data_IF_792220248426
#
_entry.id   IF_792220248426
#
_cell.length_a   1.000
_cell.length_b   1.000
_cell.length_c   1.000
_cell.angle_alpha   90.00
_cell.angle_beta   90.00
_cell.angle_gamma   90.00
#
_symmetry.space_group_name_H-M   'P 1'
#
loop_
_entity.id
_entity.type
_entity.pdbx_description
1 polymer ?
#
# COMPACT_ATOMS: atom_id res chain seq x y z
N UNK A 1 -31.76 -147.71 79.40
CA UNK A 1 -30.29 -147.01 79.79
C UNK A 1 -29.60 -147.19 78.57
N UNK A 2 -29.50 -148.22 78.03
CA UNK A 2 -27.95 -147.50 77.21
C UNK A 2 -28.32 -146.52 75.87
N UNK A 3 -29.80 -146.64 75.41
CA UNK A 3 -30.55 -145.64 74.71
C UNK A 3 -30.01 -143.61 75.33
N UNK A 4 -30.32 -143.80 76.43
CA UNK A 4 -30.45 -142.68 76.78
C UNK A 4 -29.03 -142.03 77.19
N UNK A 5 -28.15 -142.87 77.09
CA UNK A 5 -26.54 -142.18 77.06
C UNK A 5 -26.31 -141.56 75.57
N UNK A 6 -26.91 -142.67 74.49
CA UNK A 6 -26.79 -142.39 73.10
C UNK A 6 -27.23 -141.02 72.77
N UNK A 7 -28.63 -140.63 73.06
CA UNK A 7 -29.69 -139.78 72.80
C UNK A 7 -28.53 -138.65 74.02
N UNK A 8 -28.02 -138.37 75.12
CA UNK A 8 -27.57 -137.27 75.17
C UNK A 8 -26.26 -137.46 74.54
N UNK A 9 -25.35 -138.97 74.23
CA UNK A 9 -24.14 -138.56 73.40
C UNK A 9 -24.89 -137.58 71.94
N UNK A 10 -25.65 -137.71 71.26
CA UNK A 10 -25.89 -137.20 70.39
C UNK A 10 -26.25 -136.49 70.03
N UNK A 11 -27.38 -135.66 71.23
CA UNK A 11 -27.60 -134.29 71.59
C UNK A 11 -26.48 -133.26 72.60
N UNK A 12 -25.57 -133.72 72.48
CA UNK A 12 -23.89 -132.87 72.86
C UNK A 12 -23.37 -132.92 71.57
N UNK A 13 -23.03 -134.00 70.65
CA UNK A 13 -22.85 -133.78 69.53
C UNK A 13 -23.75 -132.46 68.70
N UNK A 14 -24.91 -132.46 68.30
CA UNK A 14 -25.52 -131.77 68.09
C UNK A 14 -25.50 -129.90 68.44
N UNK A 15 -25.24 -129.85 69.97
CA UNK A 15 -25.12 -128.54 70.54
C UNK A 15 -23.08 -128.43 70.34
N UNK A 16 -22.41 -129.42 69.82
CA UNK A 16 -21.14 -128.85 69.15
C UNK A 16 -21.02 -128.67 67.77
N UNK A 17 -21.99 -129.24 66.83
CA UNK A 17 -22.18 -129.14 65.40
C UNK A 17 -22.69 -127.33 65.50
N UNK A 18 -24.08 -127.33 66.12
CA UNK A 18 -24.91 -125.89 66.51
C UNK A 18 -24.05 -125.00 66.49
N UNK A 19 -22.79 -124.95 67.85
CA UNK A 19 -21.99 -124.35 67.83
C UNK A 19 -20.85 -123.95 67.27
N UNK A 20 -19.79 -124.53 66.35
CA UNK A 20 -19.55 -124.71 65.05
C UNK A 20 -19.95 -123.84 64.11
N UNK A 21 -21.44 -124.47 63.99
CA UNK A 21 -22.13 -123.08 62.52
C UNK A 21 -22.03 -122.24 63.02
N UNK A 22 -22.50 -121.96 64.24
CA UNK A 22 -23.23 -120.53 64.69
C UNK A 22 -21.53 -119.66 64.60
N UNK A 23 -20.13 -120.31 65.25
CA UNK A 23 -18.81 -119.41 64.62
C UNK A 23 -18.52 -119.67 63.12
N UNK A 24 -18.64 -120.74 62.08
CA UNK A 24 -18.32 -120.27 60.99
C UNK A 24 -19.49 -119.19 60.31
N UNK A 25 -20.73 -119.12 61.13
CA UNK A 25 -21.70 -118.14 60.33
C UNK A 25 -21.08 -116.61 60.95
N UNK A 26 -21.07 -116.85 62.09
CA UNK A 26 -19.87 -115.72 62.42
C UNK A 26 -18.69 -115.17 61.92
N UNK A 27 -17.94 -115.86 61.18
CA UNK A 27 -16.70 -115.65 60.49
C UNK A 27 -17.20 -115.22 59.05
N UNK A 28 -18.14 -115.95 58.71
CA UNK A 28 -18.40 -115.79 57.41
C UNK A 28 -19.33 -114.31 57.27
N UNK A 29 -20.12 -113.55 58.21
CA UNK A 29 -20.32 -112.04 58.49
C UNK A 29 -19.56 -111.24 59.03
N UNK A 30 -18.26 -111.98 59.18
CA UNK A 30 -17.36 -111.01 59.37
C UNK A 30 -16.77 -110.75 58.34
N UNK A 31 -15.92 -111.67 57.22
CA UNK A 31 -15.65 -111.35 56.24
C UNK A 31 -16.61 -110.60 54.65
N UNK A 32 -17.70 -110.84 55.24
CA UNK A 32 -18.90 -109.83 54.42
C UNK A 32 -18.98 -108.71 54.74
N UNK A 33 -19.14 -108.32 55.62
CA UNK A 33 -18.79 -107.19 56.30
C UNK A 33 -17.77 -106.70 56.14
N UNK A 34 -16.34 -107.03 56.19
CA UNK A 34 -14.83 -106.74 55.38
C UNK A 34 -15.06 -106.57 54.17
N UNK A 35 -15.58 -107.09 52.88
CA UNK A 35 -15.93 -107.24 51.70
C UNK A 35 -16.44 -106.03 51.53
N UNK A 36 -18.07 -105.78 52.34
CA UNK A 36 -18.56 -105.04 51.96
C UNK A 36 -17.81 -103.44 52.39
N UNK A 37 -17.44 -103.03 53.23
CA UNK A 37 -16.35 -102.33 53.81
C UNK A 37 -15.54 -102.09 52.45
N UNK A 38 -14.51 -103.07 52.33
CA UNK A 38 -13.64 -102.73 50.99
C UNK A 38 -14.37 -102.23 49.61
N UNK A 39 -15.22 -102.89 49.93
CA UNK A 39 -16.49 -102.44 48.40
C UNK A 39 -16.83 -100.96 48.30
N UNK A 40 -17.17 -100.30 49.58
CA UNK A 40 -17.63 -99.13 50.09
C UNK A 40 -16.06 -98.29 49.84
N UNK A 41 -15.16 -98.94 50.43
CA UNK A 41 -14.18 -97.90 50.30
C UNK A 41 -13.90 -97.20 49.21
N UNK A 42 -13.21 -98.46 48.23
CA UNK A 42 -13.12 -99.10 46.63
C UNK A 42 -14.13 -97.99 45.90
N UNK A 43 -15.39 -98.26 46.24
CA UNK A 43 -16.59 -96.89 45.61
C UNK A 43 -16.11 -95.82 45.91
N UNK A 44 -15.75 -95.28 47.21
CA UNK A 44 -15.50 -94.01 47.99
C UNK A 44 -14.58 -93.44 46.72
N UNK A 45 -13.00 -94.29 46.99
CA UNK A 45 -11.85 -93.74 45.92
C UNK A 45 -12.19 -93.24 44.85
N UNK A 46 -12.78 -94.48 43.75
CA UNK A 46 -13.17 -94.26 41.96
C UNK A 46 -14.63 -92.92 42.67
N UNK A 47 -14.98 -92.50 43.37
CA UNK A 47 -15.89 -91.58 43.09
C UNK A 47 -15.05 -90.55 43.68
N UNK A 48 -13.89 -89.96 44.24
CA UNK A 48 -13.22 -89.17 44.97
C UNK A 48 -12.06 -88.78 43.51
N UNK A 49 -11.67 -89.75 43.07
CA UNK A 49 -10.80 -89.86 42.04
C UNK A 49 -11.30 -89.08 40.12
N UNK A 50 -13.07 -89.46 40.44
CA UNK A 50 -13.59 -89.13 39.42
C UNK A 50 -14.33 -87.62 39.60
N UNK A 51 -14.35 -86.96 40.77
CA UNK A 51 -14.40 -86.03 41.39
C UNK A 51 -13.23 -84.98 40.70
N UNK A 52 -12.49 -85.64 41.55
CA UNK A 52 -10.67 -84.49 41.26
C UNK A 52 -10.31 -84.82 39.58
N UNK A 53 -10.61 -85.75 38.57
CA UNK A 53 -10.80 -85.55 37.37
C UNK A 53 -11.45 -84.71 36.48
N UNK A 54 -12.87 -85.14 36.90
CA UNK A 54 -13.77 -83.15 36.70
C UNK A 54 -13.17 -82.30 37.14
N UNK A 55 -12.68 -81.72 38.67
CA UNK A 55 -12.38 -80.86 38.86
C UNK A 55 -11.07 -79.79 37.87
N UNK A 56 -10.29 -81.24 37.62
CA UNK A 56 -9.05 -80.60 36.83
C UNK A 56 -9.24 -80.33 35.56
N UNK A 57 -10.20 -80.97 34.95
CA UNK A 57 -10.77 -80.92 33.56
C UNK A 57 -11.22 -79.52 33.38
N UNK A 58 -12.01 -78.76 34.59
CA UNK A 58 -12.54 -77.69 34.81
C UNK A 58 -11.77 -76.44 34.87
N UNK A 59 -10.61 -76.69 35.54
CA UNK A 59 -9.68 -75.97 35.98
C UNK A 59 -8.99 -75.70 34.60
N UNK A 60 -9.05 -76.39 33.26
CA UNK A 60 -8.00 -76.67 32.50
C UNK A 60 -8.65 -76.05 31.73
N UNK A 61 -10.29 -76.48 31.50
CA UNK A 61 -10.98 -75.93 30.73
C UNK A 61 -10.99 -74.10 31.00
N UNK A 62 -11.19 -73.96 32.51
CA UNK A 62 -11.00 -72.43 32.71
C UNK A 62 -9.93 -71.58 32.58
N UNK A 63 -8.82 -71.90 32.24
CA UNK A 63 -7.86 -72.11 31.72
C UNK A 63 -6.91 -71.34 30.33
N UNK A 64 -7.70 -72.22 29.64
CA UNK A 64 -7.88 -72.46 28.44
C UNK A 64 -8.26 -71.10 27.38
N UNK A 65 -9.84 -71.24 28.36
CA UNK A 65 -10.74 -70.10 28.28
C UNK A 65 -10.45 -68.23 28.32
N UNK A 66 -9.57 -68.76 29.89
CA UNK A 66 -8.70 -67.17 29.56
C UNK A 66 -7.15 -66.66 29.15
N UNK A 67 -6.57 -67.59 28.56
CA UNK A 67 -5.72 -67.75 27.69
C UNK A 67 -6.06 -67.01 26.41
N UNK A 68 -7.27 -68.08 26.32
CA UNK A 68 -7.51 -67.65 24.38
C UNK A 68 -8.20 -65.94 24.33
N UNK A 69 -8.93 -65.56 25.40
CA UNK A 69 -9.24 -64.29 25.71
C UNK A 69 -8.32 -63.47 25.76
N UNK A 70 -7.06 -63.65 26.18
CA UNK A 70 -5.78 -62.98 26.37
C UNK A 70 -5.49 -62.48 24.86
N UNK A 71 -5.00 -64.32 24.27
CA UNK A 71 -4.37 -63.88 22.97
C UNK A 71 -5.10 -63.43 22.19
N UNK A 72 -6.50 -63.44 21.87
CA UNK A 72 -7.65 -62.30 20.99
C UNK A 72 -7.53 -61.10 21.45
N UNK A 73 -7.57 -60.60 23.05
CA UNK A 73 -7.30 -59.38 22.75
C UNK A 73 -5.76 -58.89 22.73
N UNK A 74 -5.09 -59.55 22.60
CA UNK A 74 -3.32 -58.83 22.30
C UNK A 74 -3.30 -58.35 20.57
N UNK A 75 -4.19 -59.45 19.68
CA UNK A 75 -4.47 -59.45 18.34
C UNK A 75 -5.34 -57.96 18.03
N UNK A 76 -5.83 -58.13 18.35
CA UNK A 76 -7.20 -56.81 18.76
C UNK A 76 -6.36 -55.41 19.11
N UNK A 77 -5.59 -55.39 19.90
CA UNK A 77 -4.20 -54.36 20.57
C UNK A 77 -3.24 -54.30 18.91
N UNK A 78 -2.63 -55.59 18.73
CA UNK A 78 -1.63 -55.23 17.82
C UNK A 78 -2.63 -54.94 16.18
N UNK A 79 -3.58 -54.96 15.83
CA UNK A 79 -4.10 -54.92 14.70
C UNK A 79 -4.93 -53.38 15.05
N UNK A 80 -5.29 -52.64 15.92
CA UNK A 80 -5.95 -51.39 16.57
C UNK A 80 -3.96 -50.29 16.17
N UNK A 81 -3.15 -51.21 16.66
CA UNK A 81 -1.39 -50.63 16.91
C UNK A 81 -1.11 -50.50 15.11
N UNK A 82 -1.30 -51.64 14.23
CA UNK A 82 -0.75 -51.50 13.11
C UNK A 82 -1.95 -50.32 12.16
N UNK A 83 -3.04 -50.06 12.83
CA UNK A 83 -3.83 -49.35 11.44
C UNK A 83 -3.41 -47.99 12.07
N UNK A 84 -3.55 -47.72 13.32
CA UNK A 84 -2.74 -46.81 13.73
C UNK A 84 -1.52 -45.98 12.88
N UNK A 85 -0.25 -47.04 12.93
CA UNK A 85 0.80 -46.56 12.37
C UNK A 85 0.45 -46.54 11.17
N UNK A 86 -0.37 -47.45 10.09
CA UNK A 86 -1.21 -47.21 8.67
C UNK A 86 -0.93 -45.52 8.55
N UNK A 87 -2.26 -45.56 9.85
CA UNK A 87 -2.69 -44.19 9.18
C UNK A 87 -1.89 -42.81 9.10
N UNK A 88 -0.84 -42.53 10.61
CA UNK A 88 0.13 -42.31 10.80
C UNK A 88 1.21 -42.16 9.84
N UNK A 89 1.67 -43.09 8.89
CA UNK A 89 2.33 -42.89 7.65
C UNK A 89 1.51 -42.73 6.91
N UNK A 90 0.51 -42.39 6.01
CA UNK A 90 -0.05 -42.26 4.91
C UNK A 90 -0.43 -41.01 5.30
N UNK A 91 -0.68 -40.27 6.45
CA UNK A 91 -0.93 -39.01 6.90
C UNK A 91 0.18 -37.78 7.05
N UNK A 92 1.61 -38.84 7.45
CA UNK A 92 2.86 -38.14 6.73
C UNK A 92 2.94 -37.74 5.72
N UNK A 93 3.06 -39.23 4.21
CA UNK A 93 3.20 -39.26 2.96
C UNK A 93 2.11 -37.61 2.41
N UNK A 94 0.76 -38.05 2.39
CA UNK A 94 0.18 -36.98 1.94
C UNK A 94 0.88 -35.20 2.47
N UNK A 95 0.93 -35.49 3.66
CA UNK A 95 1.43 -34.22 4.17
C UNK A 95 2.74 -33.64 3.49
N UNK A 96 3.74 -34.63 2.94
CA UNK A 96 5.02 -33.90 2.89
C UNK A 96 5.06 -34.12 0.85
N UNK A 97 3.96 -34.66 0.62
CA UNK A 97 3.84 -34.52 -1.01
C UNK A 97 3.00 -33.46 -1.16
N UNK A 98 2.03 -32.86 -0.38
CA UNK A 98 1.39 -31.61 -0.83
C UNK A 98 2.38 -30.63 -0.03
N UNK A 99 3.14 -30.71 0.58
CA UNK A 99 4.15 -29.49 0.76
C UNK A 99 5.23 -29.57 -0.15
N UNK A 100 5.28 -30.47 -0.68
CA UNK A 100 6.37 -30.21 -2.27
C UNK A 100 5.79 -30.19 -3.34
N UNK A 101 4.09 -30.15 -3.44
CA UNK A 101 3.44 -29.78 -4.38
C UNK A 101 3.00 -28.28 -4.21
N UNK A 102 2.90 -27.69 -3.02
CA UNK A 102 2.75 -26.29 -2.90
C UNK A 102 4.08 -25.33 -3.13
N UNK A 103 5.40 -26.18 -2.67
CA UNK A 103 6.62 -25.39 -2.90
C UNK A 103 6.50 -25.54 -4.91
N UNK A 104 6.61 -26.78 -5.82
CA UNK A 104 6.45 -26.73 -6.79
C UNK A 104 5.49 -25.67 -7.86
N UNK A 105 4.40 -25.63 -7.33
CA UNK A 105 3.19 -24.30 -7.90
C UNK A 105 3.91 -22.94 -7.36
N UNK A 106 4.26 -22.62 -5.58
CA UNK A 106 4.80 -21.14 -5.69
C UNK A 106 6.09 -20.98 -6.58
N UNK A 107 7.10 -21.99 -6.92
CA UNK A 107 8.35 -21.80 -7.93
C UNK A 107 7.51 -21.36 -9.04
N UNK A 108 6.68 -22.50 -9.72
CA UNK A 108 6.00 -22.26 -10.67
C UNK A 108 5.26 -20.59 -11.28
N UNK A 109 4.87 -20.05 -10.12
CA UNK A 109 4.52 -18.69 -9.88
C UNK A 109 5.38 -18.05 -9.86
N UNK A 110 6.18 -17.63 -9.18
CA UNK A 110 7.67 -17.17 -9.17
C UNK A 110 7.87 -16.97 -10.44
N UNK A 111 8.01 -18.05 -11.31
CA UNK A 111 9.06 -18.06 -12.56
C UNK A 111 8.01 -17.28 -13.55
N UNK A 112 6.80 -17.66 -13.90
CA UNK A 112 5.84 -17.00 -14.60
C UNK A 112 5.55 -15.47 -13.98
N UNK A 113 5.24 -15.41 -12.86
CA UNK A 113 5.39 -13.56 -12.35
C UNK A 113 6.72 -13.00 -12.96
N UNK A 114 8.05 -13.64 -12.76
CA UNK A 114 9.39 -12.50 -12.99
C UNK A 114 9.23 -12.73 -14.58
N UNK A 115 8.85 -13.61 -15.51
CA UNK A 115 9.17 -13.59 -16.81
C UNK A 115 7.78 -12.25 -17.27
N UNK A 116 6.52 -12.47 -16.41
CA UNK A 116 5.38 -11.35 -17.10
C UNK A 116 6.40 -9.85 -16.92
N UNK A 117 6.73 -10.12 -15.64
CA UNK A 117 7.53 -8.37 -15.32
C UNK A 117 8.76 -8.41 -16.38
N UNK A 118 9.82 -8.98 -16.88
CA UNK A 118 10.77 -8.86 -17.57
C UNK A 118 10.49 -8.80 -18.90
N UNK A 119 9.05 -9.29 -19.28
CA UNK A 119 8.36 -8.77 -20.63
C UNK A 119 8.25 -7.76 -20.28
N UNK A 120 7.18 -6.79 -19.32
CA UNK A 120 6.47 -5.97 -19.43
C UNK A 120 8.05 -4.51 -19.39
N UNK A 121 9.47 -4.56 -18.52
CA UNK A 121 10.47 -3.92 -18.32
C UNK A 121 10.93 -3.86 -19.65
N UNK A 122 10.64 -4.76 -20.64
CA UNK A 122 11.60 -4.89 -21.91
C UNK A 122 10.13 -3.92 -22.64
N UNK A 123 9.01 -3.90 -22.66
CA UNK A 123 8.08 -3.47 -23.38
C UNK A 123 7.99 -1.94 -23.41
N UNK A 124 8.36 -1.43 -21.82
CA UNK A 124 8.20 0.30 -21.43
C UNK A 124 10.29 0.64 -21.25
N UNK A 125 10.98 -0.14 -21.61
CA UNK A 125 12.45 0.37 -22.13
C UNK A 125 12.49 0.64 -23.53
N UNK A 126 11.44 -0.54 -24.48
CA UNK A 126 11.41 0.17 -25.61
C UNK A 126 10.27 1.19 -25.63
N UNK A 127 9.60 1.85 -25.02
CA UNK A 127 8.67 2.67 -25.39
C UNK A 127 9.81 3.87 -24.96
N UNK A 128 9.92 4.39 -24.05
CA UNK A 128 11.17 5.37 -23.31
C UNK A 128 12.02 5.66 -24.24
N UNK A 129 12.54 4.10 -25.30
CA UNK A 129 13.57 4.74 -26.20
C UNK A 129 12.86 5.50 -27.41
N UNK A 130 12.03 5.27 -27.67
CA UNK A 130 11.02 5.57 -29.18
C UNK A 130 10.47 7.21 -28.67
N UNK A 131 10.16 7.46 -27.37
CA UNK A 131 9.42 8.82 -26.57
C UNK A 131 10.89 9.59 -26.73
N UNK A 132 11.75 9.40 -26.29
CA UNK A 132 13.25 10.08 -26.22
C UNK A 132 13.60 9.99 -27.55
N UNK A 133 13.64 9.90 -28.57
CA UNK A 133 13.99 9.29 -30.36
C UNK A 133 13.03 10.56 -30.75
N UNK A 134 11.52 10.65 -30.41
CA UNK A 134 10.69 11.68 -30.66
C UNK A 134 10.96 12.82 -30.06
N UNK A 135 11.13 13.02 -28.59
CA UNK A 135 11.09 14.16 -28.03
C UNK A 135 12.55 14.90 -28.86
N UNK A 136 13.53 14.26 -29.03
CA UNK A 136 14.80 14.73 -29.38
C UNK A 136 14.81 15.29 -31.31
N UNK A 137 13.68 14.63 -31.69
CA UNK A 137 13.52 15.24 -33.02
C UNK A 137 12.54 16.27 -33.04
N UNK A 138 11.34 16.55 -32.25
CA UNK A 138 10.79 18.06 -32.31
C UNK A 138 11.80 18.98 -31.46
N UNK A 139 12.19 18.43 -30.51
CA UNK A 139 13.24 19.57 -30.16
C UNK A 139 14.47 20.01 -31.02
N UNK A 140 14.85 19.32 -31.96
CA UNK A 140 15.92 19.61 -33.45
C UNK A 140 14.76 20.61 -34.20
N UNK A 141 13.24 20.01 -34.97
CA UNK A 141 13.01 20.90 -35.59
C UNK A 141 12.55 22.40 -34.76
N UNK A 142 11.93 22.40 -33.64
CA UNK A 142 11.77 23.62 -32.70
C UNK A 142 13.36 24.45 -33.08
N UNK A 143 14.55 24.18 -32.65
CA UNK A 143 15.78 24.64 -32.51
C UNK A 143 15.77 25.19 -34.37
N UNK A 144 15.45 24.36 -35.07
CA UNK A 144 15.74 24.60 -36.81
C UNK A 144 14.92 25.76 -37.07
N UNK A 145 13.59 25.70 -36.70
CA UNK A 145 12.19 26.67 -37.02
C UNK A 145 12.59 27.84 -36.08
N UNK A 146 13.69 28.02 -34.92
CA UNK A 146 13.43 29.76 -34.20
C UNK A 146 14.81 29.71 -34.92
N UNK A 147 15.92 29.05 -35.36
CA UNK A 147 16.90 29.57 -36.26
C UNK A 147 16.15 30.47 -37.23
N UNK A 148 15.42 30.00 -38.16
CA UNK A 148 14.84 30.11 -39.28
C UNK A 148 14.32 31.48 -39.02
N UNK A 149 12.75 31.58 -38.13
CA UNK A 149 12.72 32.71 -37.59
C UNK A 149 13.96 33.82 -36.96
N UNK A 150 14.50 33.73 -36.19
CA UNK A 150 15.58 35.00 -36.02
C UNK A 150 16.06 35.14 -36.79
N UNK A 151 16.61 34.09 -38.19
CA UNK A 151 17.59 34.67 -39.29
C UNK A 151 16.31 35.62 -40.02
N UNK A 152 15.39 35.57 -41.13
CA UNK A 152 14.18 36.26 -40.91
C UNK A 152 13.97 37.42 -40.44
N UNK A 153 14.03 37.86 -38.97
CA UNK A 153 14.12 38.92 -38.42
C UNK A 153 15.52 39.99 -38.24
N UNK A 154 16.57 39.11 -38.42
CA UNK A 154 17.55 39.77 -38.04
C UNK A 154 17.79 40.18 -40.02
N UNK A 155 17.53 39.62 -41.01
CA UNK A 155 17.09 40.13 -42.46
C UNK A 155 15.99 41.16 -42.83
N UNK A 156 14.97 41.58 -42.06
CA UNK A 156 13.95 42.24 -41.76
C UNK A 156 14.48 43.76 -40.92
N UNK A 157 15.47 43.30 -39.92
CA UNK A 157 15.92 44.61 -39.45
C UNK A 157 17.37 44.89 -39.98
N UNK A 158 17.98 44.33 -40.93
CA UNK A 158 19.01 45.23 -41.50
C UNK A 158 18.63 46.09 -43.35
N UNK A 159 17.46 45.43 -43.61
CA UNK A 159 16.41 45.84 -44.45
C UNK A 159 15.74 47.48 -43.79
N UNK A 160 15.24 47.36 -42.90
CA UNK A 160 14.56 48.56 -42.12
C UNK A 160 15.56 49.25 -41.56
N UNK A 161 16.88 49.48 -41.01
CA UNK A 161 17.49 49.64 -41.08
C UNK A 161 18.41 50.83 -42.39
N UNK A 162 18.51 50.01 -43.56
CA UNK A 162 19.37 50.40 -44.62
C UNK A 162 17.94 51.57 -45.20
N UNK A 163 16.69 51.00 -45.41
CA UNK A 163 15.81 52.30 -45.87
C UNK A 163 15.69 53.40 -44.74
N UNK A 164 15.91 53.30 -43.82
CA UNK A 164 15.64 54.07 -42.38
C UNK A 164 17.20 55.53 -42.52
N UNK A 165 18.51 54.73 -43.04
CA UNK A 165 19.49 55.22 -43.32
C UNK A 165 19.48 56.09 -44.57
N UNK A 166 18.83 55.86 -45.50
CA UNK A 166 18.36 56.32 -47.08
C UNK A 166 18.02 57.72 -46.92
N UNK A 167 16.54 57.36 -46.12
CA UNK A 167 15.75 58.62 -45.26
C UNK A 167 16.55 59.64 -44.74
N UNK A 168 17.42 59.39 -43.82
CA UNK A 168 17.99 60.08 -43.31
C UNK A 168 19.36 61.23 -43.77
N UNK A 169 19.83 60.36 -44.95
CA UNK A 169 20.43 60.73 -46.04
C UNK A 169 19.83 61.74 -46.93
N UNK A 170 18.83 61.80 -47.28
CA UNK A 170 18.05 62.49 -48.46
C UNK A 170 17.19 63.58 -47.37
N UNK A 171 16.93 63.37 -46.25
CA UNK A 171 16.65 64.45 -45.66
C UNK A 171 17.98 65.28 -44.93
N UNK A 172 18.84 64.87 -44.38
CA UNK A 172 19.74 66.33 -44.42
C UNK A 172 20.77 66.43 -45.41
N UNK A 173 20.34 65.63 -47.16
CA UNK A 173 20.86 66.55 -47.95
C UNK A 173 19.83 67.88 -48.43
N UNK A 174 18.51 67.35 -48.36
CA UNK A 174 17.20 68.31 -48.28
C UNK A 174 17.81 69.35 -47.47
N UNK A 175 18.08 69.19 -46.14
CA UNK A 175 18.43 70.56 -44.88
C UNK A 175 19.82 70.74 -45.41
N UNK A 176 20.40 70.59 -45.63
CA UNK A 176 21.40 71.38 -46.26
C UNK A 176 21.02 71.88 -47.84
N UNK A 177 20.73 72.06 -48.85
CA UNK A 177 19.81 72.49 -49.62
C UNK A 177 19.21 74.14 -49.06
N UNK A 178 18.02 73.46 -47.89
CA UNK A 178 17.57 74.95 -47.71
C UNK A 178 18.59 75.77 -46.50
N UNK A 179 19.25 75.07 -46.00
CA UNK A 179 19.80 76.02 -45.07
C UNK A 179 21.32 76.57 -46.21
N UNK A 180 21.68 76.02 -47.15
CA UNK A 180 22.38 77.07 -48.55
C UNK A 180 21.48 77.83 -49.02
N UNK A 181 20.10 77.93 -49.83
CA UNK A 181 18.99 78.40 -49.88
C UNK A 181 19.11 79.34 -49.10
N UNK A 182 18.77 79.21 -47.83
CA UNK A 182 17.95 80.53 -47.01
C UNK A 182 18.89 81.26 -46.16
N UNK A 183 20.64 80.90 -46.47
CA UNK A 183 22.07 81.64 -46.28
C UNK A 183 22.21 82.32 -47.71
N UNK A 184 22.17 81.80 -48.98
CA UNK A 184 21.85 82.70 -50.24
C UNK A 184 21.29 83.97 -50.11
N UNK A 185 20.10 83.46 -50.05
CA UNK A 185 18.76 84.80 -49.33
C UNK A 185 19.45 85.42 -48.36
N UNK A 186 19.82 85.30 -47.46
CA UNK A 186 20.12 86.19 -46.72
C UNK A 186 21.33 87.63 -46.83
N UNK A 187 22.11 86.77 -47.96
CA UNK A 187 23.19 87.75 -48.49
C UNK A 187 22.72 88.43 -49.10
N UNK A 188 21.76 87.98 -50.15
CA UNK A 188 21.21 89.12 -51.23
C UNK A 188 20.32 90.21 -50.44
N UNK A 189 19.51 89.95 -49.17
CA UNK A 189 19.33 90.94 -48.13
C UNK A 189 20.16 92.07 -47.86
N UNK A 190 21.77 91.42 -47.34
CA UNK A 190 22.74 92.34 -46.79
C UNK A 190 23.17 92.98 -48.11
N UNK A 191 23.09 92.44 -49.26
CA UNK A 191 23.52 93.30 -50.51
C UNK A 191 22.98 94.37 -50.37
N UNK A 192 21.31 93.91 -50.75
CA UNK A 192 20.23 94.82 -51.08
C UNK A 192 20.30 96.16 -50.47
N UNK A 193 20.11 95.92 -49.10
CA UNK A 193 20.16 97.06 -47.79
C UNK A 193 21.42 97.42 -47.51
N UNK A 194 22.66 97.31 -47.81
CA UNK A 194 24.17 97.92 -47.76
C UNK A 194 23.94 99.01 -49.36
N UNK A 195 23.55 98.18 -50.31
CA UNK A 195 22.98 99.05 -52.02
C UNK A 195 22.18 100.70 -51.16
N UNK A 196 20.97 100.17 -50.58
CA UNK A 196 19.94 100.78 -49.89
C UNK A 196 20.69 101.93 -49.01
N UNK A 197 21.52 101.23 -48.32
CA UNK A 197 22.22 102.60 -46.97
C UNK A 197 23.53 103.42 -47.62
N UNK A 198 24.33 102.63 -48.78
CA UNK A 198 25.14 103.66 -49.65
C UNK A 198 24.19 104.73 -50.61
N UNK A 199 22.99 104.33 -51.18
CA UNK A 199 22.38 105.38 -51.48
C UNK A 199 21.84 106.61 -50.76
N UNK A 200 21.60 105.70 -49.24
CA UNK A 200 20.64 106.87 -49.09
C UNK A 200 22.13 107.66 -48.37
N UNK A 201 23.05 107.07 -48.30
CA UNK A 201 24.00 108.18 -47.82
C UNK A 201 24.90 108.75 -48.84
N UNK A 202 24.72 108.55 -50.48
CA UNK A 202 25.17 109.60 -50.96
C UNK A 202 23.90 110.35 -51.55
N UNK A 203 22.39 110.01 -51.02
CA UNK A 203 21.71 111.19 -50.94
C UNK A 203 22.02 112.21 -49.50
N UNK A 204 22.31 111.91 -48.45
CA UNK A 204 22.62 112.48 -47.12
C UNK A 204 24.12 113.31 -47.89
N UNK A 205 24.98 113.26 -48.68
CA UNK A 205 26.11 113.55 -48.78
C UNK A 205 25.94 114.93 -49.84
N UNK A 206 25.09 114.28 -51.05
CA UNK A 206 24.42 115.37 -52.24
C UNK A 206 23.56 116.31 -51.20
N UNK A 207 22.45 116.33 -49.91
CA UNK A 207 21.76 116.97 -49.49
C UNK A 207 22.90 117.96 -48.59
N UNK A 208 23.74 117.16 -48.24
CA UNK A 208 24.60 118.56 -47.43
C UNK A 208 25.45 119.09 -48.12
N UNK A 209 26.31 118.66 -49.18
CA UNK A 209 26.90 119.41 -50.25
C UNK A 209 26.04 121.11 -51.00
N UNK A 210 24.46 120.14 -50.61
CA UNK A 210 23.67 121.56 -51.22
C UNK A 210 23.52 122.56 -49.88
N UNK A 211 23.37 122.00 -49.09
CA UNK A 211 23.46 122.85 -47.76
C UNK A 211 24.88 123.42 -47.88
N UNK A 212 26.10 123.20 -47.96
CA UNK A 212 27.30 123.61 -48.18
C UNK A 212 27.01 124.62 -49.20
N UNK A 213 26.66 124.49 -50.53
CA UNK A 213 26.78 125.49 -51.30
C UNK A 213 26.03 126.67 -51.18
N UNK A 214 24.70 126.66 -50.94
CA UNK A 214 23.37 127.33 -49.90
C UNK A 214 24.33 128.02 -48.74
N UNK A 215 24.87 127.53 -47.92
CA UNK A 215 25.67 127.85 -46.69
C UNK A 215 26.86 129.18 -47.09
N UNK A 216 27.51 128.93 -48.22
CA UNK A 216 28.72 129.51 -48.95
C UNK A 216 28.01 130.36 -49.74
N UNK A 217 26.67 130.36 -50.45
CA UNK A 217 26.51 131.68 -50.88
C UNK A 217 25.37 132.61 -50.71
N UNK A 218 24.90 132.33 -49.52
CA UNK A 218 23.57 132.87 -48.87
C UNK A 218 24.26 133.24 -47.57
N UNK A 219 24.39 134.38 -47.53
CA UNK A 219 25.26 135.33 -46.75
C UNK A 219 24.92 134.99 -45.13
N UNK A 220 24.57 133.84 -44.38
CA UNK A 220 24.02 133.71 -43.30
C UNK A 220 25.19 132.79 -42.37
N UNK A 221 25.81 133.36 -41.56
CA UNK A 221 27.04 132.80 -40.80
C UNK A 221 26.15 132.20 -39.81
N UNK A 222 25.99 130.94 -39.78
CA UNK A 222 25.73 130.22 -38.26
C UNK A 222 26.70 128.91 -38.03
N UNK A 223 27.02 129.14 -36.73
CA UNK A 223 28.77 128.05 -36.45
C UNK A 223 28.12 127.10 -35.19
N UNK A 224 27.82 125.73 -35.43
CA UNK A 224 27.90 124.85 -34.38
C UNK A 224 28.25 123.46 -35.23
N UNK A 225 29.39 122.64 -35.34
CA UNK A 225 30.15 122.42 -34.38
C UNK A 225 29.37 121.08 -34.05
N UNK A 226 29.82 119.73 -33.97
CA UNK A 226 29.59 118.16 -33.47
C UNK A 226 30.36 117.71 -32.62
N UNK A 227 30.55 116.29 -32.35
CA UNK A 227 29.48 115.32 -32.66
C UNK A 227 28.97 115.03 -31.57
N UNK A 228 29.72 113.89 -30.77
CA UNK A 228 30.42 112.17 -30.97
C UNK A 228 29.17 111.36 -30.64
N UNK A 229 30.76 110.03 -31.66
CA UNK A 229 30.65 108.68 -30.43
C UNK A 229 29.48 107.77 -30.83
N UNK A 230 30.07 106.11 -30.84
CA UNK A 230 29.03 105.00 -30.76
C UNK A 230 29.89 104.46 -29.78
N UNK A 231 29.44 103.03 -29.46
CA UNK A 231 30.45 101.74 -29.03
C UNK A 231 28.86 100.76 -29.51
N UNK A 232 29.32 99.09 -29.22
CA UNK A 232 29.94 98.53 -29.71
C UNK A 232 29.98 96.96 -30.14
N UNK A 233 30.62 96.38 -31.15
CA UNK A 233 31.32 95.45 -30.52
C UNK A 233 30.42 94.26 -30.19
N UNK A 234 30.72 92.92 -31.11
CA UNK A 234 31.34 91.23 -30.75
C UNK A 234 31.35 91.15 -29.36
N UNK A 235 30.82 89.41 -28.98
CA UNK A 235 31.36 88.42 -29.73
C UNK A 235 30.87 87.02 -29.69
N UNK A 236 30.77 85.98 -30.31
CA UNK A 236 29.78 84.98 -30.13
C UNK A 236 30.44 83.58 -29.66
N UNK A 237 29.39 82.40 -29.12
CA UNK A 237 30.10 80.71 -29.27
C UNK A 237 29.50 79.93 -29.34
N UNK A 238 29.46 78.74 -30.31
CA UNK A 238 29.14 77.94 -30.72
C UNK A 238 28.45 76.94 -29.70
N UNK A 239 27.14 76.18 -30.40
CA UNK A 239 26.97 74.93 -30.61
C UNK A 239 26.97 73.62 -29.74
N UNK A 240 26.76 72.69 -29.35
CA UNK A 240 26.26 71.73 -28.62
C UNK A 240 27.02 70.49 -28.87
N UNK A 241 26.69 69.46 -27.70
CA UNK A 241 26.61 68.13 -27.53
C UNK A 241 25.72 67.48 -26.58
N UNK A 242 24.99 66.82 -26.61
CA UNK A 242 24.40 64.99 -27.11
C UNK A 242 24.58 64.53 -26.45
N UNK A 243 23.50 63.39 -26.08
CA UNK A 243 23.51 61.95 -24.91
C UNK A 243 24.09 62.14 -23.89
N UNK A 244 23.16 61.34 -23.09
CA UNK A 244 22.75 59.57 -23.23
C UNK A 244 22.17 59.30 -22.24
N UNK A 245 20.91 58.44 -22.32
CA UNK A 245 20.81 57.24 -21.06
C UNK A 245 20.22 57.61 -19.96
N UNK A 246 19.29 56.79 -19.38
CA UNK A 246 18.86 55.56 -19.65
C UNK A 246 17.56 55.24 -18.28
N UNK A 247 16.84 53.89 -18.56
CA UNK A 247 15.85 53.65 -18.19
C UNK A 247 15.58 52.79 -17.03
N UNK A 248 14.57 52.94 -16.26
CA UNK A 248 14.85 52.09 -15.19
C UNK A 248 15.01 50.28 -15.31
N UNK A 249 15.12 49.78 -14.14
CA UNK A 249 15.50 47.71 -13.90
C UNK A 249 14.93 47.38 -12.94
N UNK A 250 13.98 46.44 -12.90
CA UNK A 250 13.07 46.26 -11.92
C UNK A 250 13.64 44.86 -11.66
N UNK A 251 13.67 44.16 -10.50
CA UNK A 251 14.11 42.38 -10.56
C UNK A 251 13.57 42.08 -9.16
N UNK A 252 12.59 40.23 -9.53
CA UNK A 252 12.47 39.33 -8.32
C UNK A 252 11.59 39.44 -7.33
N UNK A 253 10.37 39.08 -7.20
CA UNK A 253 9.79 37.85 -6.84
C UNK A 253 10.13 37.34 -5.69
N UNK A 254 8.97 37.28 -5.19
CA UNK A 254 8.69 35.94 -3.92
C UNK A 254 7.08 35.86 -3.55
N UNK A 255 6.74 34.37 -4.09
CA UNK A 255 5.90 33.67 -2.92
C UNK A 255 5.43 34.39 -1.51
N UNK A 256 3.82 34.04 -1.32
CA UNK A 256 3.32 33.18 -1.75
C UNK A 256 1.53 32.90 -1.42
N UNK A 257 0.47 31.72 -1.89
CA UNK A 257 -0.79 31.93 -1.22
C UNK A 257 -1.31 31.67 -0.14
N UNK A 258 -2.81 31.66 0.24
CA UNK A 258 -3.58 31.25 0.72
C UNK A 258 -5.41 31.55 0.53
N UNK A 259 -5.95 31.26 0.78
CA UNK A 259 -7.45 30.82 1.19
C UNK A 259 -8.81 31.07 0.48
N UNK A 260 -9.50 30.05 0.28
CA UNK A 260 -10.87 30.27 -0.48
C UNK A 260 -11.27 28.97 0.25
N UNK A 261 -12.37 28.95 1.50
CA UNK A 261 -13.88 29.32 1.50
C UNK A 261 -14.83 28.56 0.96
N UNK A 262 -15.57 28.40 2.34
CA UNK A 262 -17.26 27.93 1.54
C UNK A 262 -16.83 26.40 1.77
N UNK A 263 -18.44 25.59 2.22
CA UNK A 263 -19.63 25.81 2.91
C UNK A 263 -20.38 24.12 2.96
N UNK A 264 -21.36 24.17 3.62
CA UNK A 264 -22.23 23.47 4.36
C UNK A 264 -23.93 23.92 3.49
N UNK A 265 -24.78 23.41 3.36
CA UNK A 265 -25.04 22.02 4.14
C UNK A 265 -26.02 21.11 2.99
N UNK A 266 -26.10 19.94 3.57
CA UNK A 266 -27.68 19.13 4.04
C UNK A 266 -28.64 18.93 2.42
N UNK A 267 -29.76 18.28 2.64
CA UNK A 267 -30.18 17.01 3.37
C UNK A 267 -30.93 15.62 2.66
N UNK A 268 -31.60 14.41 3.39
CA UNK A 268 -33.25 14.32 3.07
C UNK A 268 -33.37 12.96 2.84
N UNK A 269 -33.59 12.38 3.58
CA UNK A 269 -35.09 11.15 3.67
C UNK A 269 -35.50 10.29 2.31
N UNK A 270 -35.78 8.50 2.76
CA UNK A 270 -36.96 8.13 2.61
C UNK A 270 -36.79 6.60 2.54
N UNK A 271 -37.86 5.94 2.41
CA UNK A 271 -37.91 4.57 3.67
C UNK A 271 -39.23 4.26 2.34
N UNK A 272 -39.52 2.70 2.56
CA UNK A 272 -38.66 1.68 3.28
C UNK A 272 -39.08 0.37 2.05
N UNK A 273 -39.32 -0.98 2.50
CA UNK A 273 -39.84 -2.32 2.11
C UNK A 273 -38.87 -3.06 1.23
N UNK A 274 -38.88 -4.35 0.61
CA UNK A 274 -39.86 -5.30 1.29
C UNK A 274 -38.86 -6.38 1.99
N UNK A 275 -39.58 -7.60 2.80
CA UNK A 275 -38.69 -8.67 2.95
C UNK A 275 -38.31 -9.98 1.79
N UNK A 276 -36.90 -10.92 1.76
CA UNK A 276 -37.14 -11.68 2.90
C UNK A 276 -35.65 -12.21 2.57
N UNK A 277 -34.38 -12.53 3.30
CA UNK A 277 -33.43 -13.71 3.50
C UNK A 277 -32.98 -13.43 5.18
N UNK A 278 -32.59 -14.49 5.06
CA UNK A 278 -32.29 -15.17 6.71
C UNK A 278 -31.45 -13.75 7.20
N UNK A 279 -31.73 -13.98 8.66
CA UNK A 279 -30.71 -12.84 9.34
C UNK A 279 -29.20 -13.37 9.37
N UNK A 280 -28.20 -12.24 9.02
CA UNK A 280 -27.40 -11.84 9.33
C UNK A 280 -26.75 -12.34 11.22
N UNK A 281 -26.06 -12.86 11.91
CA UNK A 281 -25.78 -13.24 13.04
C UNK A 281 -24.72 -11.88 13.92
N UNK A 282 -24.32 -10.86 12.51
CA UNK A 282 -23.49 -9.46 12.77
C UNK A 282 -23.98 -8.87 13.45
N UNK A 283 -24.81 -8.43 13.51
CA UNK A 283 -25.80 -7.29 14.32
C UNK A 283 -25.25 -7.55 15.73
N UNK A 284 -25.54 -8.50 16.30
CA UNK A 284 -25.13 -9.18 17.66
C UNK A 284 -23.79 -9.32 18.08
N UNK A 285 -22.74 -9.44 17.25
CA UNK A 285 -21.39 -9.30 17.22
C UNK A 285 -21.13 -8.05 17.31
N UNK A 286 -21.41 -7.07 16.38
CA UNK A 286 -21.24 -5.69 15.90
C UNK A 286 -21.43 -5.11 17.34
N UNK A 287 -22.71 -5.04 17.95
CA UNK A 287 -23.03 -4.80 19.33
C UNK A 287 -21.92 -4.98 20.30
N UNK A 288 -21.81 -6.22 20.42
CA UNK A 288 -20.94 -6.79 21.48
C UNK A 288 -19.89 -6.02 21.86
N UNK A 289 -19.32 -5.67 20.61
CA UNK A 289 -17.87 -5.05 20.02
C UNK A 289 -17.86 -3.41 20.79
N UNK A 290 -19.28 -2.98 20.26
CA UNK A 290 -19.49 -1.51 20.89
C UNK A 290 -19.66 -1.29 22.19
N UNK A 291 -20.31 -2.66 22.43
CA UNK A 291 -20.68 -2.53 24.69
C UNK A 291 -19.58 -3.12 25.04
N UNK A 292 -18.76 -3.43 24.58
CA UNK A 292 -17.14 -3.90 25.18
C UNK A 292 -16.26 -2.68 24.81
N UNK A 293 -16.06 -2.20 23.74
CA UNK A 293 -15.45 -1.40 23.96
C UNK A 293 -15.55 0.30 24.73
N UNK A 294 -17.07 0.44 24.92
CA UNK A 294 -17.57 1.06 26.02
C UNK A 294 -17.42 0.77 27.05
N UNK A 295 -17.07 -0.61 27.27
CA UNK A 295 -16.46 -0.52 28.69
C UNK A 295 -15.38 -0.62 29.02
N UNK A 296 -13.99 -0.48 28.46
CA UNK A 296 -12.79 -0.10 28.48
C UNK A 296 -12.92 1.42 28.71
N UNK A 297 -12.63 1.44 30.13
CA UNK A 297 -12.16 2.95 31.06
C UNK A 297 -11.66 4.16 30.58
N UNK A 298 -11.03 4.15 29.50
CA UNK A 298 -10.20 4.86 28.65
C UNK A 298 -10.55 5.73 27.60
N UNK A 299 -11.95 5.58 27.46
CA UNK A 299 -13.05 5.53 26.44
C UNK A 299 -12.33 5.29 24.55
N UNK A 300 -11.66 4.57 24.59
CA UNK A 300 -10.58 3.81 23.66
C UNK A 300 -11.16 3.82 22.28
N UNK A 301 -10.43 3.90 21.12
CA UNK A 301 -11.44 4.33 20.11
C UNK A 301 -11.13 2.70 19.32
N UNK A 302 -11.94 2.32 18.73
CA UNK A 302 -12.33 0.87 18.10
C UNK A 302 -11.01 0.37 17.05
N UNK A 303 -10.23 1.68 16.80
CA UNK A 303 -9.17 0.93 15.94
C UNK A 303 -8.03 1.77 16.88
N UNK A 304 -8.42 1.77 18.03
CA UNK A 304 -6.97 1.62 19.32
C UNK A 304 -6.82 0.51 20.11
N UNK A 305 -8.11 -0.26 19.86
CA UNK A 305 -8.54 -1.84 20.43
C UNK A 305 -8.03 -2.40 19.31
N UNK A 306 -8.60 -2.75 18.27
CA UNK A 306 -7.77 -3.13 17.19
C UNK A 306 -5.77 -3.49 17.28
N UNK A 307 -5.04 -2.06 17.64
CA UNK A 307 -4.11 -2.21 17.72
C UNK A 307 -3.43 -2.86 19.01
N UNK A 308 -4.33 -2.68 20.24
CA UNK A 308 -3.82 -3.31 21.65
C UNK A 308 -4.24 -4.92 21.13
N UNK A 309 -2.98 -5.50 21.23
CA UNK A 309 -3.53 -7.29 20.83
C UNK A 309 -3.66 -7.80 21.92
N UNK A 310 -3.69 -7.41 23.37
CA UNK A 310 -3.93 -7.95 24.54
C UNK A 310 -5.72 -7.87 24.91
N UNK A 311 -6.09 -6.70 24.67
CA UNK A 311 -7.70 -6.16 24.25
C UNK A 311 -8.51 -6.90 23.47
N UNK A 312 -7.94 -6.66 22.12
CA UNK A 312 -8.09 -7.90 21.46
C UNK A 312 -8.27 -9.30 21.30
N UNK A 313 -7.39 -9.55 22.40
CA UNK A 313 -7.60 -11.52 22.67
C UNK A 313 -8.42 -11.27 24.18
N UNK A 314 -8.11 -10.58 24.93
CA UNK A 314 -9.73 -10.92 26.22
C UNK A 314 -10.89 -10.24 25.33
N UNK A 315 -11.24 -9.55 24.54
CA UNK A 315 -12.75 -9.37 24.16
C UNK A 315 -12.58 -10.71 22.74
N UNK A 316 -12.27 -11.20 22.20
CA UNK A 316 -12.00 -12.52 21.75
C UNK A 316 -12.40 -13.68 22.38
N UNK A 317 -11.87 -13.73 23.66
CA UNK A 317 -12.27 -15.02 24.70
C UNK A 317 -14.05 -14.37 24.99
N UNK A 318 -13.54 -13.30 25.51
CA UNK A 318 -15.07 -12.81 26.29
C UNK A 318 -16.52 -13.45 25.33
N UNK A 319 -15.67 -12.53 24.13
CA UNK A 319 -17.42 -12.74 23.14
C UNK A 319 -17.48 -14.04 22.81
N UNK A 320 -16.47 -15.08 22.82
CA UNK A 320 -16.41 -16.35 22.14
C UNK A 320 -17.28 -16.98 23.00
N UNK A 321 -17.63 -16.80 24.88
CA UNK A 321 -18.06 -17.31 25.68
C UNK A 321 -19.58 -16.77 25.62
N UNK A 322 -19.60 -15.32 25.69
CA UNK A 322 -20.58 -15.03 25.56
C UNK A 322 -21.88 -15.26 24.58
N UNK A 323 -21.02 -14.79 23.36
CA UNK A 323 -22.14 -15.44 22.38
C UNK A 323 -21.89 -16.61 21.54
N UNK A 324 -21.45 -17.74 21.99
CA UNK A 324 -20.71 -19.20 21.41
C UNK A 324 -21.25 -19.11 19.90
N UNK A 325 -19.95 -17.64 19.50
CA UNK A 325 -19.61 -17.68 17.95
C UNK A 325 -18.46 -17.98 18.12
N UNK A 326 -17.87 -18.29 16.90
CA UNK A 326 -16.34 -18.66 16.63
C UNK A 326 -15.40 -16.91 16.28
N UNK A 327 -13.89 -17.30 17.27
CA UNK A 327 -13.43 -15.91 17.53
C UNK A 327 -12.70 -15.65 15.86
N UNK A 328 -12.66 -16.21 15.19
CA UNK A 328 -12.86 -15.27 14.00
C UNK A 328 -13.94 -14.83 13.27
N UNK A 329 -15.10 -14.81 13.46
CA UNK A 329 -16.12 -14.33 13.11
C UNK A 329 -16.19 -12.48 13.92
N UNK A 330 -16.12 -12.70 14.91
CA UNK A 330 -15.48 -11.63 15.97
C UNK A 330 -14.41 -10.91 15.39
N UNK A 331 -13.25 -11.26 15.31
CA UNK A 331 -12.58 -10.54 14.66
C UNK A 331 -12.59 -9.97 12.98
N UNK A 332 -12.90 -10.57 12.64
CA UNK A 332 -13.65 -10.28 11.22
C UNK A 332 -14.09 -9.14 11.43
N UNK A 333 -15.64 -9.18 12.16
CA UNK A 333 -16.38 -8.32 12.09
C UNK A 333 -15.87 -6.85 13.11
N UNK A 334 -14.70 -6.99 13.80
CA UNK A 334 -14.20 -5.97 14.34
C UNK A 334 -13.15 -5.28 13.44
N UNK A 335 -12.62 -5.92 12.59
CA UNK A 335 -11.56 -5.88 11.42
C UNK A 335 -12.71 -4.83 10.67
N UNK A 336 -13.86 -5.35 10.03
CA UNK A 336 -14.89 -4.56 8.98
C UNK A 336 -15.60 -3.67 9.75
N UNK A 337 -15.75 -3.51 10.95
CA UNK A 337 -16.23 -2.20 12.09
C UNK A 337 -14.66 -1.57 11.91
N UNK A 338 -13.46 -1.32 12.13
CA UNK A 338 -12.40 -0.71 11.96
C UNK A 338 -12.29 -0.07 10.55
N UNK A 339 -12.08 -0.68 9.82
CA UNK A 339 -11.88 -0.22 8.51
C UNK A 339 -13.03 0.64 8.24
N UNK A 340 -14.61 0.28 8.58
CA UNK A 340 -15.70 1.28 7.83
C UNK A 340 -15.70 2.26 9.41
N UNK A 341 -14.78 2.59 10.05
CA UNK A 341 -14.32 3.87 11.09
C UNK A 341 -13.95 4.73 10.58
N UNK A 342 -12.91 4.56 9.56
CA UNK A 342 -11.94 5.27 8.44
C UNK A 342 -12.12 6.42 7.38
N UNK A 343 -13.11 6.28 7.53
CA UNK A 343 -13.66 7.50 6.40
C UNK A 343 -14.62 8.74 7.21
#
# INVERSE_FOLDING_TARGET
MASLMQEFAEARQRRLQDRAEFLAEQQLAREQRERDLQAQAEATEKYLAHAEQTRLAWEQGRQAIAENALESRREEIQDRAAQVSEYLETLNTTRTEQAVEDSEQRAQEVRTRTFKMRSQLKHIRKARIRDGEASLAQRQQLVQDRAALTKMQLEDLTKTRLDNATIDAQQRAQEFSDRVANVKASLEQIESSRLAEAEAQALKLKAFRSQLTNSVWSGSRAVAIAPPVAPKQDTPKNSPDVSESSSSKSKKKNTKSESVVASAPEPAIAKPIEVKETPKPAGKIEQFVVDYVAQLSTNSSLLEVVNDRDTVRDLLAQGANTLKVDPSDILNTLLQMAEGSST
#
